data_IF_337213735822
#
_entry.id   IF_337213735822
#
_cell.length_a   1.000
_cell.length_b   1.000
_cell.length_c   1.000
_cell.angle_alpha   90.00
_cell.angle_beta   90.00
_cell.angle_gamma   90.00
#
_symmetry.space_group_name_H-M   'P 1'
#
loop_
_entity.id
_entity.type
_entity.pdbx_description
1 polymer ?
#
# COMPACT_ATOMS: atom_id res chain seq x y z
N UNK A 1 -52.62 -8.86 7.05
CA UNK A 1 -52.36 -8.00 6.04
C UNK A 1 -51.08 -9.32 5.39
N UNK A 2 -49.86 -9.24 6.12
CA UNK A 2 -48.81 -10.32 5.84
C UNK A 2 -49.25 -11.43 5.20
N UNK A 3 -50.20 -12.43 6.02
CA UNK A 3 -50.75 -13.58 5.23
C UNK A 3 -50.97 -13.67 3.72
N UNK A 4 -51.74 -12.78 3.19
CA UNK A 4 -52.21 -12.72 2.13
C UNK A 4 -51.33 -12.31 0.80
N UNK A 5 -50.44 -11.43 1.24
CA UNK A 5 -48.86 -10.87 0.65
C UNK A 5 -47.83 -12.60 0.56
N UNK A 6 -47.96 -12.85 1.52
CA UNK A 6 -47.21 -14.32 1.43
C UNK A 6 -47.42 -15.41 0.58
N UNK A 7 -49.01 -15.09 0.57
CA UNK A 7 -50.11 -16.60 -0.23
C UNK A 7 -49.81 -15.57 -1.86
N UNK A 8 -49.76 -14.69 -1.97
CA UNK A 8 -49.76 -13.86 -3.35
C UNK A 8 -47.86 -14.26 -3.76
N UNK A 9 -47.07 -13.84 -3.61
CA UNK A 9 -45.73 -14.36 -3.80
C UNK A 9 -45.52 -15.98 -3.70
N UNK A 10 -46.02 -17.08 -3.00
CA UNK A 10 -46.02 -18.14 -3.45
C UNK A 10 -46.94 -18.46 -4.35
N UNK A 11 -48.14 -18.11 -4.99
CA UNK A 11 -48.70 -18.28 -6.02
C UNK A 11 -48.12 -17.56 -7.47
N UNK A 12 -47.23 -16.67 -7.59
CA UNK A 12 -46.68 -16.04 -8.30
C UNK A 12 -45.36 -16.93 -8.81
N UNK A 13 -44.60 -17.55 -7.58
CA UNK A 13 -43.29 -17.99 -7.72
C UNK A 13 -43.21 -19.09 -8.29
N UNK A 14 -45.33 -19.69 -7.93
CA UNK A 14 -45.37 -21.20 -8.52
C UNK A 14 -45.91 -21.39 -9.70
N UNK A 15 -46.64 -20.03 -10.37
CA UNK A 15 -47.02 -19.76 -11.88
C UNK A 15 -46.34 -19.25 -12.67
N UNK A 16 -45.45 -18.81 -12.37
CA UNK A 16 -44.18 -17.62 -13.26
C UNK A 16 -42.80 -18.14 -12.95
N UNK A 17 -42.49 -19.27 -12.89
CA UNK A 17 -41.06 -19.83 -11.78
C UNK A 17 -39.69 -18.96 -12.82
N UNK A 18 -39.93 -18.97 -14.07
CA UNK A 18 -38.93 -17.77 -15.18
C UNK A 18 -38.37 -16.32 -15.00
N UNK A 19 -39.65 -15.92 -14.55
CA UNK A 19 -39.87 -14.51 -14.15
C UNK A 19 -39.36 -14.29 -12.37
N UNK A 20 -40.19 -15.07 -11.46
CA UNK A 20 -39.62 -15.14 -10.38
C UNK A 20 -38.28 -15.49 -10.36
N UNK A 21 -37.08 -16.64 -11.07
CA UNK A 21 -36.23 -17.29 -10.97
C UNK A 21 -34.97 -15.73 -11.47
N UNK A 22 -35.49 -14.88 -12.69
CA UNK A 22 -34.44 -13.68 -12.98
C UNK A 22 -34.56 -12.76 -11.69
N UNK A 23 -35.95 -12.41 -11.18
CA UNK A 23 -36.27 -11.44 -10.18
C UNK A 23 -35.34 -11.41 -9.06
N UNK A 24 -35.16 -12.56 -8.23
CA UNK A 24 -34.44 -13.08 -7.31
C UNK A 24 -33.16 -12.76 -7.88
N UNK A 25 -32.91 -13.98 -9.00
CA UNK A 25 -31.13 -13.32 -9.61
C UNK A 25 -30.83 -12.37 -9.60
N UNK A 26 -31.62 -11.41 -10.20
CA UNK A 26 -30.99 -9.68 -10.23
C UNK A 26 -31.20 -8.99 -8.76
N UNK A 27 -31.92 -9.18 -8.31
CA UNK A 27 -31.75 -8.43 -6.75
C UNK A 27 -30.81 -9.28 -5.88
N UNK A 28 -30.53 -10.98 -6.10
CA UNK A 28 -29.32 -11.25 -5.19
C UNK A 28 -27.99 -10.37 -5.74
N UNK A 29 -27.98 -10.14 -7.00
CA UNK A 29 -26.75 -9.90 -7.84
C UNK A 29 -26.45 -8.57 -7.48
N UNK A 30 -27.61 -7.66 -7.59
CA UNK A 30 -27.57 -6.10 -7.10
C UNK A 30 -26.92 -6.28 -5.82
N UNK A 31 -27.77 -7.16 -4.66
CA UNK A 31 -26.64 -6.88 -3.51
C UNK A 31 -25.60 -7.02 -3.35
N UNK A 32 -25.35 -7.97 -3.91
CA UNK A 32 -23.46 -8.80 -4.35
C UNK A 32 -23.01 -7.23 -4.07
N UNK A 33 -23.76 -6.96 -5.47
CA UNK A 33 -22.61 -5.72 -5.60
C UNK A 33 -21.92 -5.08 -4.71
N UNK A 34 -23.73 -3.98 -4.14
CA UNK A 34 -23.45 -3.20 -3.13
C UNK A 34 -22.74 -3.77 -2.09
N UNK A 35 -22.57 -5.07 -1.67
CA UNK A 35 -21.93 -5.43 -0.70
C UNK A 35 -20.35 -4.89 -1.11
N UNK A 36 -19.74 -5.64 -2.01
CA UNK A 36 -18.69 -6.12 -2.42
C UNK A 36 -17.83 -4.75 -2.82
N UNK A 37 -19.21 -3.71 -3.08
CA UNK A 37 -18.20 -1.80 -3.35
C UNK A 37 -18.42 -1.48 -1.69
N UNK A 38 -19.34 -1.88 -0.73
CA UNK A 38 -19.26 -1.33 0.60
C UNK A 38 -17.99 -1.96 1.08
N UNK A 39 -17.60 -3.23 1.40
CA UNK A 39 -16.79 -3.87 1.52
C UNK A 39 -15.16 -3.30 0.89
N UNK A 40 -14.83 -2.96 -0.29
CA UNK A 40 -14.19 -2.20 -0.99
C UNK A 40 -14.03 -0.92 -0.29
N UNK A 41 -14.45 -0.40 -0.22
CA UNK A 41 -14.95 1.33 0.37
C UNK A 41 -14.12 0.62 1.99
N UNK A 42 -14.61 0.39 2.82
CA UNK A 42 -14.23 0.29 4.11
C UNK A 42 -12.85 -0.76 4.44
N UNK A 43 -12.39 -1.09 3.27
CA UNK A 43 -11.29 -1.76 3.32
C UNK A 43 -10.13 -1.13 2.99
N UNK A 44 -10.03 0.23 2.50
CA UNK A 44 -9.34 1.17 1.70
C UNK A 44 -8.62 2.29 3.44
N UNK A 45 -9.28 2.46 4.26
CA UNK A 45 -8.46 3.09 5.43
C UNK A 45 -8.39 1.94 6.28
N UNK A 46 -8.53 1.06 6.30
CA UNK A 46 -8.24 -0.20 6.89
C UNK A 46 -6.84 -0.22 7.67
N UNK A 47 -6.68 -0.58 8.91
CA UNK A 47 -5.70 -0.45 9.60
C UNK A 47 -5.05 -1.87 9.46
N UNK A 48 -3.97 -2.44 8.83
CA UNK A 48 -3.53 -4.34 8.50
C UNK A 48 -1.98 -3.47 8.54
N UNK A 49 -1.49 -4.92 9.19
CA UNK A 49 -0.07 -4.51 8.74
C UNK A 49 0.62 -5.13 7.45
N UNK A 50 1.51 -4.34 6.71
CA UNK A 50 2.43 -3.41 7.38
C UNK A 50 1.71 -1.82 7.84
N UNK A 51 0.96 -1.77 7.17
CA UNK A 51 -0.09 0.26 7.29
C UNK A 51 -1.00 -0.20 8.62
N UNK A 52 -0.37 -0.45 9.35
CA UNK A 52 -1.02 -0.68 10.67
C UNK A 52 -1.67 1.06 11.17
N UNK A 53 -1.31 1.95 10.80
CA UNK A 53 -1.42 2.98 11.03
C UNK A 53 -2.11 4.03 9.51
N UNK A 54 -2.89 3.25 8.62
CA UNK A 54 -2.90 3.97 7.67
C UNK A 54 -4.37 4.80 7.67
N UNK A 55 -5.16 4.40 8.56
CA UNK A 55 -6.29 5.10 8.68
C UNK A 55 -6.46 6.81 9.66
N UNK A 56 -4.86 7.07 9.68
CA UNK A 56 -4.47 8.16 10.50
C UNK A 56 -2.90 8.85 9.71
N UNK A 57 -2.37 8.14 8.60
CA UNK A 57 -2.10 8.39 7.75
C UNK A 57 -2.06 9.09 6.57
N UNK A 58 -0.95 10.30 5.72
CA UNK A 58 -1.37 10.88 5.11
C UNK A 58 -0.34 11.24 3.59
N UNK A 59 -1.12 10.85 2.69
CA UNK A 59 0.21 10.20 1.64
C UNK A 59 0.12 11.01 0.43
N UNK A 60 1.57 12.10 0.55
CA UNK A 60 1.81 13.37 -0.46
C UNK A 60 2.43 12.67 -1.20
N UNK A 61 1.91 12.01 -2.92
CA UNK A 61 2.01 11.65 -3.86
C UNK A 61 2.31 12.87 -5.25
N UNK A 62 1.80 13.89 -5.02
CA UNK A 62 1.58 14.52 -6.18
C UNK A 62 1.38 16.48 -5.64
N UNK A 63 2.50 17.16 -6.40
CA UNK A 63 2.64 17.99 -5.73
C UNK A 63 2.43 19.41 -7.22
N UNK A 64 1.87 20.47 -6.61
CA UNK A 64 1.53 21.10 -8.01
C UNK A 64 2.06 22.60 -7.98
N UNK A 65 3.06 22.77 -8.98
CA UNK A 65 4.02 24.03 -8.89
C UNK A 65 3.39 24.77 -9.82
N UNK A 66 3.61 26.17 -8.82
CA UNK A 66 2.81 27.24 -9.71
C UNK A 66 3.98 28.46 -10.49
N UNK A 67 3.96 28.10 -11.68
CA UNK A 67 5.44 28.48 -12.47
C UNK A 67 5.08 30.17 -12.39
N UNK A 68 4.26 30.72 -12.94
CA UNK A 68 3.57 32.34 -12.36
C UNK A 68 2.52 32.57 -11.83
N UNK A 69 2.58 33.05 -10.20
CA UNK A 69 1.34 33.68 -9.69
C UNK A 69 0.31 34.52 -10.49
N UNK A 70 0.86 34.88 -11.80
CA UNK A 70 -0.41 35.76 -12.35
C UNK A 70 -1.08 34.86 -13.45
N UNK A 71 -0.08 33.96 -13.84
CA UNK A 71 -0.91 32.73 -14.97
C UNK A 71 -1.44 31.19 -14.20
N UNK A 72 -2.59 31.15 -13.13
CA UNK A 72 -2.20 30.12 -12.36
C UNK A 72 -2.64 28.65 -13.17
N UNK A 73 -2.75 29.36 -14.22
CA UNK A 73 -3.07 27.71 -15.29
C UNK A 73 -1.24 27.63 -15.61
N UNK A 74 -0.68 28.23 -15.53
CA UNK A 74 1.13 27.48 -16.01
C UNK A 74 1.30 26.72 -14.65
N UNK A 75 0.68 25.81 -14.27
CA UNK A 75 1.37 25.05 -13.64
C UNK A 75 1.62 23.27 -14.10
N UNK A 76 2.63 22.84 -13.17
CA UNK A 76 3.54 21.23 -13.50
C UNK A 76 3.11 20.60 -12.20
N UNK A 77 2.40 19.41 -12.63
CA UNK A 77 2.36 18.45 -11.25
C UNK A 77 3.37 17.40 -11.49
N UNK A 78 4.02 17.21 -10.18
CA UNK A 78 5.49 16.38 -10.08
C UNK A 78 5.57 15.79 -8.94
N UNK A 79 6.02 14.62 -8.67
CA UNK A 79 6.11 14.02 -7.14
C UNK A 79 7.25 15.08 -5.85
N UNK A 80 6.75 14.67 -5.14
CA UNK A 80 7.62 15.91 -4.27
C UNK A 80 9.00 15.97 -4.00
N UNK A 81 10.08 16.65 -4.59
CA UNK A 81 11.22 16.72 -4.13
C UNK A 81 11.93 16.51 -3.33
N UNK A 82 13.24 15.97 -2.96
CA UNK A 82 13.86 15.97 -1.49
C UNK A 82 13.77 16.71 -1.01
N UNK A 83 14.30 18.33 -1.56
CA UNK A 83 14.42 19.50 -0.85
C UNK A 83 12.79 19.56 0.02
N UNK A 84 11.50 19.68 -0.66
CA UNK A 84 10.21 19.93 -0.42
C UNK A 84 10.14 18.97 1.19
N UNK A 85 10.83 17.81 0.67
CA UNK A 85 10.30 17.05 2.29
C UNK A 85 11.23 17.54 3.35
N UNK A 86 12.49 17.91 2.79
CA UNK A 86 13.25 18.93 4.17
C UNK A 86 12.99 20.30 4.70
N UNK A 87 12.52 21.01 3.41
CA UNK A 87 12.09 22.43 4.27
C UNK A 87 10.48 22.17 4.30
N UNK A 88 9.76 21.67 4.02
CA UNK A 88 8.78 21.47 4.37
C UNK A 88 8.16 21.09 5.12
N UNK A 89 7.97 19.05 5.04
CA UNK A 89 7.56 18.23 5.28
C UNK A 89 7.94 17.67 7.18
N UNK A 90 9.57 17.63 6.81
CA UNK A 90 10.31 17.15 8.21
C UNK A 90 10.63 18.43 9.16
N UNK A 91 9.99 19.65 9.17
CA UNK A 91 9.68 20.87 10.57
C UNK A 91 8.67 20.74 10.65
N UNK A 92 7.33 19.98 10.12
CA UNK A 92 6.40 19.80 10.43
C UNK A 92 6.05 19.32 12.37
N UNK A 93 5.73 19.97 13.40
CA UNK A 93 5.08 19.32 14.41
C UNK A 93 3.92 18.45 14.93
N UNK A 94 3.29 18.83 14.02
CA UNK A 94 1.65 17.70 14.05
C UNK A 94 1.86 16.12 13.69
N UNK A 95 2.44 16.07 12.89
CA UNK A 95 2.91 14.35 12.34
C UNK A 95 3.94 13.61 13.76
N UNK A 96 3.58 12.98 14.03
CA UNK A 96 4.36 11.87 15.21
C UNK A 96 5.47 11.51 14.18
N UNK A 97 5.51 11.26 12.54
CA UNK A 97 6.42 10.80 11.79
C UNK A 97 6.39 10.96 10.60
N UNK A 98 7.07 11.64 9.92
CA UNK A 98 7.22 11.88 8.39
C UNK A 98 8.75 11.10 7.93
N UNK A 99 8.49 10.05 6.77
CA UNK A 99 9.02 9.36 6.38
C UNK A 99 9.12 9.80 4.53
N UNK A 100 10.28 9.68 3.85
CA UNK A 100 10.38 10.01 2.17
C UNK A 100 10.49 8.82 1.88
N UNK A 101 9.86 8.24 1.18
CA UNK A 101 10.12 6.68 -0.01
C UNK A 101 9.86 7.14 -1.47
N UNK A 102 11.05 6.61 -2.07
CA UNK A 102 11.33 6.67 -3.26
C UNK A 102 11.53 4.93 -3.88
N UNK A 103 10.31 4.99 -4.75
CA UNK A 103 10.34 3.71 -5.58
C UNK A 103 11.17 3.83 -6.91
N UNK A 104 12.41 3.01 -7.14
CA UNK A 104 13.11 3.34 -7.90
C UNK A 104 13.17 2.20 -9.14
N UNK A 105 11.75 1.54 -8.91
CA UNK A 105 11.78 0.22 -10.08
C UNK A 105 12.31 -0.81 -9.59
N UNK A 106 12.30 -1.77 -10.64
CA UNK A 106 12.73 -3.32 -10.80
C UNK A 106 14.26 -3.07 -10.77
N UNK A 107 15.45 -3.67 -10.32
CA UNK A 107 16.09 -4.07 -9.45
C UNK A 107 16.66 -5.09 -10.23
N UNK A 108 18.53 -5.02 -10.69
CA UNK A 108 19.02 -6.89 -10.55
C UNK A 108 19.62 -6.55 -9.24
N UNK A 109 19.83 -7.69 -8.67
CA UNK A 109 20.66 -7.76 -7.13
C UNK A 109 20.94 -9.50 -7.13
N UNK A 110 22.69 -9.17 -7.05
CA UNK A 110 23.56 -10.09 -6.72
C UNK A 110 24.22 -10.27 -5.65
N UNK A 111 24.74 -11.64 -5.74
CA UNK A 111 25.81 -11.35 -4.80
C UNK A 111 27.34 -11.06 -5.39
N UNK A 112 28.36 -10.69 -4.69
CA UNK A 112 29.30 -11.10 -5.01
C UNK A 112 30.03 -12.14 -5.57
N UNK A 113 30.63 -12.26 -6.86
CA UNK A 113 30.94 -13.80 -7.60
C UNK A 113 29.83 -14.83 -8.04
N UNK A 114 28.50 -14.53 -7.78
CA UNK A 114 27.35 -15.29 -8.22
C UNK A 114 26.88 -14.86 -9.73
N UNK A 115 26.55 -16.03 -10.62
CA UNK A 115 26.16 -15.83 -11.46
C UNK A 115 24.70 -15.58 -11.65
N UNK A 116 24.01 -15.49 -10.64
CA UNK A 116 22.63 -15.30 -9.99
C UNK A 116 22.37 -14.18 -9.79
N UNK A 117 20.95 -13.57 -10.34
CA UNK A 117 20.64 -12.80 -10.52
C UNK A 117 19.22 -12.64 -10.11
N UNK A 118 19.03 -11.91 -9.27
CA UNK A 118 17.49 -12.15 -8.72
C UNK A 118 16.42 -10.27 -9.60
N UNK A 119 15.56 -10.66 -9.38
CA UNK A 119 14.88 -9.45 -10.25
C UNK A 119 14.02 -8.35 -9.23
N UNK A 120 13.83 -7.56 -8.71
CA UNK A 120 12.74 -7.05 -7.22
C UNK A 120 12.83 -5.80 -7.52
N UNK A 121 11.79 -5.07 -6.72
CA UNK A 121 11.51 -3.88 -6.60
C UNK A 121 12.53 -3.58 -5.76
N UNK A 122 13.08 -1.93 -5.65
CA UNK A 122 13.54 -1.30 -4.78
C UNK A 122 13.10 -0.01 -4.44
N UNK A 123 12.99 -0.13 -3.25
CA UNK A 123 11.97 1.32 -2.66
C UNK A 123 13.51 1.81 -1.50
N UNK A 124 14.01 2.76 -1.79
CA UNK A 124 14.39 3.68 -0.89
C UNK A 124 13.46 4.31 -0.07
N UNK A 125 14.04 4.53 1.21
CA UNK A 125 13.60 5.25 2.53
C UNK A 125 14.63 5.51 3.87
N UNK A 126 13.95 6.40 4.27
CA UNK A 126 14.70 6.98 5.37
C UNK A 126 14.12 6.14 6.98
N UNK A 127 14.57 6.00 7.97
CA UNK A 127 14.65 5.25 8.97
C UNK A 127 13.35 5.63 9.69
N UNK A 128 12.23 6.88 9.63
CA UNK A 128 11.03 6.83 10.01
C UNK A 128 10.09 6.08 9.37
N UNK A 129 10.47 5.54 8.08
CA UNK A 129 9.72 4.27 7.60
C UNK A 129 9.17 3.44 8.71
N UNK A 130 10.03 2.98 9.40
CA UNK A 130 10.19 1.59 10.16
C UNK A 130 9.64 1.68 11.21
N UNK A 131 8.91 3.09 11.87
CA UNK A 131 8.18 3.98 12.92
C UNK A 131 6.72 3.84 11.96
N UNK A 132 5.73 4.25 10.96
CA UNK A 132 5.29 4.27 10.24
C UNK A 132 4.59 2.65 9.90
N UNK A 133 5.34 2.42 9.60
CA UNK A 133 5.34 0.59 8.74
C UNK A 133 5.80 -0.39 9.46
N UNK A 134 4.99 -1.29 10.38
CA UNK A 134 5.18 -2.20 11.20
C UNK A 134 5.21 -3.85 9.96
N UNK A 135 6.26 -4.08 10.10
CA UNK A 135 7.00 -5.74 9.76
C UNK A 135 7.50 -6.38 10.63
N UNK A 136 7.50 -7.96 10.13
CA UNK A 136 7.49 -8.74 10.63
C UNK A 136 8.94 -9.58 10.02
N UNK A 137 9.92 -9.16 10.97
CA UNK A 137 11.30 -9.60 10.78
C UNK A 137 11.62 -11.11 11.06
N UNK A 138 11.90 -11.77 9.98
CA UNK A 138 12.62 -13.40 9.97
C UNK A 138 13.69 -13.44 10.66
N UNK A 139 14.77 -12.74 10.83
CA UNK A 139 16.34 -12.34 11.45
C UNK A 139 16.46 -11.17 11.08
N UNK A 140 17.67 -10.65 12.04
CA UNK A 140 18.01 -9.46 11.83
C UNK A 140 16.87 -8.27 12.56
N UNK A 141 17.26 -7.00 12.12
CA UNK A 141 16.54 -5.67 12.56
C UNK A 141 16.77 -4.57 11.30
N UNK A 142 15.96 -3.67 11.15
CA UNK A 142 15.62 -2.83 10.39
C UNK A 142 16.71 -1.38 10.81
N UNK A 143 17.29 -1.11 9.29
CA UNK A 143 18.46 0.45 10.10
C UNK A 143 17.83 1.40 10.51
N UNK A 144 18.69 2.11 11.18
CA UNK A 144 18.34 3.19 12.42
C UNK A 144 18.63 4.32 11.48
N UNK A 145 18.26 5.36 12.16
CA UNK A 145 18.21 6.80 12.31
C UNK A 145 20.10 7.36 12.07
N UNK A 146 20.61 6.22 13.11
CA UNK A 146 22.00 6.73 13.22
C UNK A 146 22.78 6.19 12.54
N UNK A 147 22.24 4.87 11.33
CA UNK A 147 22.29 3.95 10.21
C UNK A 147 22.66 5.29 9.07
N UNK A 148 21.80 5.65 9.21
CA UNK A 148 20.94 6.80 7.74
C UNK A 148 21.91 7.66 7.78
N UNK A 149 22.02 8.61 9.06
CA UNK A 149 23.11 9.35 8.58
C UNK A 149 24.09 9.54 8.88
N UNK A 150 24.86 7.99 9.28
CA UNK A 150 26.11 7.63 9.09
C UNK A 150 26.55 7.38 7.32
N UNK A 151 25.51 7.67 7.03
CA UNK A 151 25.57 6.99 5.11
C UNK A 151 26.06 5.72 5.29
N UNK A 152 25.47 5.05 6.21
CA UNK A 152 26.13 3.32 6.08
C UNK A 152 24.84 2.58 5.17
N UNK A 153 25.09 2.07 3.74
CA UNK A 153 23.79 1.51 3.01
C UNK A 153 23.75 0.23 3.32
N UNK A 154 22.56 -0.05 4.22
CA UNK A 154 21.97 -0.86 4.71
C UNK A 154 20.62 -1.30 4.03
N UNK A 155 20.60 -2.33 3.53
CA UNK A 155 18.91 -2.98 2.92
C UNK A 155 18.30 -3.68 4.11
N UNK A 156 17.13 -3.95 3.72
CA UNK A 156 16.28 -4.64 4.53
C UNK A 156 15.82 -5.51 3.07
N UNK A 157 15.72 -6.89 3.20
CA UNK A 157 15.46 -7.85 1.71
C UNK A 157 14.23 -8.60 2.25
N UNK A 158 13.15 -9.28 1.32
CA UNK A 158 12.70 -10.29 1.29
C UNK A 158 12.58 -11.86 1.62
N UNK A 159 11.88 -12.34 2.53
CA UNK A 159 12.45 -13.79 2.49
C UNK A 159 12.78 -14.31 1.23
N UNK A 160 12.07 -14.19 -0.25
CA UNK A 160 12.37 -14.88 -1.36
C UNK A 160 13.88 -14.19 -2.18
N UNK A 161 13.82 -13.16 -1.36
CA UNK A 161 15.08 -12.15 -2.11
C UNK A 161 16.26 -13.38 -1.51
N UNK A 162 15.82 -13.14 0.03
CA UNK A 162 17.54 -13.67 0.78
C UNK A 162 17.92 -15.14 0.45
N UNK A 163 16.88 -15.91 0.17
CA UNK A 163 16.92 -17.56 -0.07
C UNK A 163 17.41 -17.94 -1.07
N UNK A 164 17.04 -17.27 -2.26
CA UNK A 164 17.59 -17.32 -3.18
C UNK A 164 19.46 -16.53 -3.68
N UNK A 165 19.18 -15.82 -3.44
CA UNK A 165 20.67 -15.17 -2.71
C UNK A 165 21.59 -15.67 -1.81
N UNK A 166 21.36 -16.32 -1.17
CA UNK A 166 22.34 -16.47 0.00
C UNK A 166 22.07 -18.04 0.89
N UNK A 167 20.52 -18.43 0.12
CA UNK A 167 20.81 -19.66 0.49
C UNK A 167 19.41 -20.78 1.61
N UNK A 168 19.58 -19.24 2.69
CA UNK A 168 19.17 -19.13 3.88
C UNK A 168 18.85 -17.33 4.21
N UNK A 169 17.90 -17.61 5.29
CA UNK A 169 17.19 -16.18 5.62
C UNK A 169 18.56 -15.73 6.91
N UNK A 170 19.25 -16.14 7.72
CA UNK A 170 19.87 -16.08 8.90
C UNK A 170 21.68 -15.82 7.95
N UNK A 171 21.51 -16.38 7.20
CA UNK A 171 22.96 -16.51 5.89
C UNK A 171 22.93 -14.81 5.58
N UNK A 172 21.61 -14.33 5.09
CA UNK A 172 22.18 -12.91 4.65
C UNK A 172 22.36 -12.13 5.53
N UNK A 173 22.26 -12.26 6.61
CA UNK A 173 23.05 -11.16 7.91
C UNK A 173 23.96 -10.49 7.78
N UNK A 174 24.36 -9.38 7.48
CA UNK A 174 25.31 -8.38 7.48
C UNK A 174 26.36 -8.98 6.27
N UNK A 175 26.02 -9.18 5.25
CA UNK A 175 26.41 -9.91 4.05
C UNK A 175 26.11 -8.17 2.68
N UNK A 176 27.23 -8.35 2.10
CA UNK A 176 26.82 -7.55 1.55
C UNK A 176 26.32 -7.39 -0.01
#
# INVERSE_FOLDING_TARGET
>A
MIKKTIGQVIYQLRNQPLLSAITILGTALAIALIMVILIVYQAKPADYAPEVNRSRSLYVKWERTVYDKKEPNSAGHSRPSLWMAKEVFYPLKTPEAVCVTYEAGEVLVSTPGADEEVNTPLLLTDADFWKIYQFHYLSGKPFTQADFQSGIKKAVIVESVARRLYGDVDAAIGKP
#
